data_IF_341001636245
#
_entry.id   IF_341001636245
#
_cell.length_a   1.000
_cell.length_b   1.000
_cell.length_c   1.000
_cell.angle_alpha   90.00
_cell.angle_beta   90.00
_cell.angle_gamma   90.00
#
_symmetry.space_group_name_H-M   'P 1'
#
loop_
_entity.id
_entity.type
_entity.pdbx_description
1 polymer ?
#
# COMPACT_ATOMS: atom_id res chain seq x y z
N UNK A 1 9.08 8.52 22.41
CA UNK A 1 8.07 8.37 21.81
C UNK A 1 7.81 7.92 20.91
N UNK A 2 8.63 8.27 19.71
CA UNK A 2 8.91 7.31 18.43
C UNK A 2 8.57 6.14 18.08
N UNK A 3 9.47 5.27 19.13
CA UNK A 3 9.70 3.97 18.30
C UNK A 3 8.38 2.87 18.42
N UNK A 4 7.56 3.47 19.06
CA UNK A 4 5.84 2.76 19.62
C UNK A 4 5.06 3.01 18.04
N UNK A 5 4.98 4.22 17.64
CA UNK A 5 3.83 4.34 16.90
C UNK A 5 4.33 3.78 15.18
N UNK A 6 6.34 3.75 14.71
CA UNK A 6 6.88 2.74 13.43
C UNK A 6 6.12 1.19 13.83
N UNK A 7 5.96 0.95 15.04
CA UNK A 7 5.97 -0.24 14.78
C UNK A 7 4.50 -0.76 14.49
N UNK A 8 3.53 0.24 14.90
CA UNK A 8 1.73 0.45 14.67
C UNK A 8 1.86 0.54 13.45
N UNK A 9 3.00 1.09 12.69
CA UNK A 9 2.83 1.22 10.99
C UNK A 9 2.65 -0.01 10.35
N UNK A 10 4.04 -0.53 10.56
CA UNK A 10 4.82 -1.78 9.57
C UNK A 10 3.40 -3.27 9.53
N UNK A 11 2.68 -3.46 11.29
CA UNK A 11 1.73 -4.25 11.34
C UNK A 11 0.15 -3.86 10.14
N UNK A 12 0.33 -2.40 10.42
CA UNK A 12 -0.95 -2.19 9.46
C UNK A 12 -0.99 -2.34 7.92
N UNK A 13 0.12 -2.21 7.80
CA UNK A 13 0.46 -2.64 5.93
C UNK A 13 0.69 -3.72 5.25
N UNK A 14 0.95 -4.78 6.46
CA UNK A 14 1.27 -5.89 6.13
C UNK A 14 -0.16 -6.79 5.62
N UNK A 15 -0.25 -7.41 4.97
CA UNK A 15 -1.59 -8.07 4.15
C UNK A 15 -1.66 -8.41 2.85
N UNK A 16 -2.53 -8.53 2.32
CA UNK A 16 -3.21 -9.11 0.90
C UNK A 16 -3.56 -7.87 0.43
N UNK A 17 -3.09 -7.23 -0.82
CA UNK A 17 -4.18 -5.89 -1.70
C UNK A 17 -4.40 -6.94 -2.80
N UNK A 18 -5.82 -6.29 -3.08
CA UNK A 18 -6.00 -6.45 -4.45
C UNK A 18 -6.37 -5.18 -5.29
N UNK A 19 -5.90 -5.26 -7.07
CA UNK A 19 -6.15 -4.21 -7.53
C UNK A 19 -7.35 -4.30 -7.78
N UNK A 20 -7.86 -2.96 -7.66
CA UNK A 20 -9.34 -2.02 -7.68
C UNK A 20 -9.63 -2.16 -8.97
N UNK A 21 -10.82 -2.40 -9.69
CA UNK A 21 -10.95 -2.50 -11.38
C UNK A 21 -11.16 -1.05 -11.60
N UNK A 22 -10.83 -0.57 -12.43
CA UNK A 22 -11.30 1.02 -13.26
C UNK A 22 -10.16 1.73 -12.20
N UNK A 23 -9.79 1.66 -10.78
CA UNK A 23 -8.92 2.61 -10.25
C UNK A 23 -7.27 2.35 -11.21
N UNK A 24 -7.36 3.80 -11.20
CA UNK A 24 -6.03 3.75 -12.07
C UNK A 24 -5.41 5.80 -11.64
N UNK A 25 -4.13 5.69 -11.31
CA UNK A 25 -3.63 6.90 -11.02
C UNK A 25 -2.39 6.97 -12.09
N UNK A 26 -2.88 7.89 -13.68
CA UNK A 26 -1.67 7.88 -14.83
C UNK A 26 -1.78 6.62 -15.31
N UNK A 27 -0.97 5.96 -15.54
CA UNK A 27 -1.21 4.57 -16.43
C UNK A 27 -1.01 3.28 -15.23
N UNK A 28 -0.92 3.40 -13.99
CA UNK A 28 -0.35 2.46 -13.35
C UNK A 28 -1.96 2.08 -12.38
N UNK A 29 -2.13 0.57 -11.93
CA UNK A 29 -3.62 0.59 -11.27
C UNK A 29 -3.16 0.95 -9.63
N UNK A 30 -4.08 0.93 -9.38
CA UNK A 30 -4.40 1.42 -7.53
C UNK A 30 -4.99 0.08 -7.21
N UNK A 31 -4.58 -0.70 -5.80
CA UNK A 31 -4.65 -1.26 -5.63
C UNK A 31 -4.73 -1.06 -4.05
N UNK A 32 -5.83 -1.99 -3.46
CA UNK A 32 -6.43 -1.84 -2.18
C UNK A 32 -6.50 -3.01 -0.85
N UNK A 33 -5.86 -2.63 -0.15
CA UNK A 33 -5.91 -3.59 1.40
C UNK A 33 -7.02 -4.81 1.62
N UNK A 34 -7.21 -5.90 1.43
CA UNK A 34 -8.15 -6.67 2.18
C UNK A 34 -8.11 -7.04 3.66
N UNK A 35 -9.27 -6.68 4.12
CA UNK A 35 -9.00 -7.36 5.79
C UNK A 35 -9.71 -8.96 5.41
N UNK A 36 -9.07 -9.29 6.06
CA UNK A 36 -10.00 -10.57 7.03
C UNK A 36 -11.01 -10.70 6.95
N UNK A 37 -12.36 -10.89 6.68
CA UNK A 37 -13.59 -10.93 7.55
C UNK A 37 -13.23 -11.63 8.94
N UNK A 38 -13.69 -11.20 9.79
CA UNK A 38 -14.01 -12.25 11.12
C UNK A 38 -15.44 -12.69 10.88
N UNK A 39 -15.19 -13.99 11.44
CA UNK A 39 -16.27 -14.97 11.93
C UNK A 39 -17.57 -14.16 11.31
N UNK A 40 -18.10 -14.15 10.77
CA UNK A 40 -20.24 -14.11 10.84
C UNK A 40 -20.75 -13.05 9.59
N UNK A 41 -19.31 -12.42 8.95
CA UNK A 41 -19.73 -11.72 7.72
C UNK A 41 -19.09 -12.64 6.24
N UNK A 42 -20.14 -12.89 5.56
CA UNK A 42 -19.97 -13.32 4.33
C UNK A 42 -19.40 -11.77 3.36
N UNK A 43 -18.04 -11.74 2.81
CA UNK A 43 -18.24 -10.40 2.66
C UNK A 43 -16.31 -9.94 2.20
N UNK A 44 -15.80 -9.29 1.34
CA UNK A 44 -14.69 -8.84 1.56
C UNK A 44 -14.99 -7.67 1.95
N UNK A 45 -14.00 -7.10 3.15
CA UNK A 45 -13.87 -5.77 3.59
C UNK A 45 -12.70 -4.92 3.11
N UNK A 46 -13.04 -4.00 2.61
CA UNK A 46 -11.64 -3.09 2.38
C UNK A 46 -11.00 -2.09 3.83
N UNK A 47 -9.75 -2.30 3.95
CA UNK A 47 -9.06 -1.31 5.62
C UNK A 47 -9.03 0.16 4.99
N UNK A 48 -9.38 0.61 3.84
CA UNK A 48 -9.10 2.05 3.15
C UNK A 48 -7.75 2.63 3.30
N UNK A 49 -6.86 1.56 2.94
CA UNK A 49 -5.38 1.33 2.65
C UNK A 49 -5.30 1.16 1.43
N UNK A 50 -4.67 2.02 0.67
CA UNK A 50 -4.47 1.76 -0.73
C UNK A 50 -2.61 1.56 -1.15
N UNK A 51 -1.99 1.02 -2.55
CA UNK A 51 -0.68 1.03 -3.24
C UNK A 51 -1.70 2.25 -4.20
N UNK A 52 -0.56 3.08 -4.46
CA UNK A 52 -1.29 3.91 -5.31
C UNK A 52 0.61 4.35 -6.30
N UNK A 53 0.34 4.93 -7.33
CA UNK A 53 1.36 5.43 -7.83
C UNK A 53 1.30 6.94 -7.76
N UNK A 54 2.42 7.92 -7.18
CA UNK A 54 2.51 9.14 -7.11
C UNK A 54 3.11 9.91 -8.31
N UNK A 55 2.45 10.40 -9.00
CA UNK A 55 3.40 11.11 -10.29
C UNK A 55 3.93 12.08 -9.79
N UNK A 56 4.14 12.82 -9.02
CA UNK A 56 4.18 14.10 -8.68
C UNK A 56 6.15 13.85 -8.09
N UNK A 57 6.03 12.25 -7.32
CA UNK A 57 7.20 12.02 -7.12
C UNK A 57 8.28 10.76 -7.52
N UNK A 58 7.40 10.08 -8.73
CA UNK A 58 7.42 9.57 -9.58
C UNK A 58 7.85 8.09 -8.58
N UNK A 59 6.60 6.98 -7.49
CA UNK A 59 7.09 6.40 -6.47
C UNK A 59 5.88 5.66 -6.47
N UNK A 60 6.03 4.69 -5.93
CA UNK A 60 4.64 3.84 -5.18
C UNK A 60 4.63 4.20 -4.00
N UNK A 61 3.46 4.10 -3.18
CA UNK A 61 3.33 4.80 -1.58
C UNK A 61 2.07 3.89 -1.27
N UNK A 62 1.77 3.67 -0.10
CA UNK A 62 0.99 3.51 0.64
C UNK A 62 0.34 4.56 1.60
N UNK A 63 -0.88 4.67 1.30
CA UNK A 63 -1.42 5.93 1.92
C UNK A 63 -3.35 5.10 1.89
N UNK A 64 -3.74 6.47 3.00
CA UNK A 64 -5.13 6.45 3.09
C UNK A 64 -6.10 7.30 2.09
N UNK A 65 -5.53 7.56 0.88
CA UNK A 65 -6.32 8.35 0.29
C UNK A 65 -5.35 8.42 -0.94
N UNK A 66 -7.00 8.46 -2.11
CA UNK A 66 -5.97 8.08 -3.50
C UNK A 66 -5.56 9.36 -3.94
N UNK A 67 -5.83 10.91 -3.20
CA UNK A 67 -5.86 11.78 -4.26
C UNK A 67 -5.08 13.32 -3.35
N UNK A 68 -4.20 12.39 -3.23
CA UNK A 68 -3.54 13.83 -2.37
C UNK A 68 -1.91 13.20 -1.37
N UNK A 69 -0.84 14.07 -1.43
CA UNK A 69 0.14 13.96 -1.39
C UNK A 69 0.30 14.33 0.02
N UNK A 70 -0.34 14.73 0.75
CA UNK A 70 -0.41 15.44 2.42
C UNK A 70 0.13 14.36 3.50
N UNK A 71 -0.01 12.52 3.26
CA UNK A 71 0.38 11.60 4.28
C UNK A 71 0.37 10.24 3.73
N UNK A 72 1.60 9.41 3.27
CA UNK A 72 2.28 8.12 2.56
C UNK A 72 2.55 7.65 4.07
N UNK A 73 2.31 6.19 4.47
CA UNK A 73 2.47 5.73 5.21
C UNK A 73 4.46 4.88 5.18
N UNK A 74 4.12 5.00 3.69
CA UNK A 74 5.28 4.06 3.20
C UNK A 74 5.28 4.82 1.83
N UNK A 75 6.79 4.20 0.89
CA UNK A 75 6.72 4.86 -0.82
C UNK A 75 8.22 3.46 -0.68
N UNK A 76 8.06 3.66 -2.11
CA UNK A 76 9.81 2.48 -2.83
C UNK A 76 9.67 3.74 -4.19
N UNK A 77 10.87 3.82 -4.06
CA UNK A 77 11.06 4.67 -5.17
C UNK A 77 11.78 4.04 -6.36
N UNK A 78 11.12 2.57 -6.55
CA UNK A 78 11.11 1.72 -7.82
C UNK A 78 10.18 2.11 -9.02
N UNK A 79 10.20 2.36 -10.74
CA UNK A 79 9.59 2.58 -11.47
C UNK A 79 8.90 1.13 -11.87
N UNK A 80 8.68 0.39 -11.45
CA UNK A 80 8.53 -0.99 -11.79
C UNK A 80 6.84 -0.90 -12.00
N UNK A 81 6.10 -1.35 -13.12
CA UNK A 81 4.90 -1.29 -13.54
C UNK A 81 3.77 -2.14 -12.42
N UNK A 82 4.29 -2.27 -11.95
CA UNK A 82 3.71 -2.81 -10.28
C UNK A 82 4.15 -2.64 -8.87
N UNK A 83 3.38 -2.94 -8.25
CA UNK A 83 4.39 -2.56 -6.78
C UNK A 83 4.66 -3.91 -6.53
N UNK A 84 4.27 -5.08 -7.21
CA UNK A 84 4.92 -6.39 -6.57
C UNK A 84 6.20 -6.88 -6.94
N UNK A 85 6.37 -6.17 -8.30
CA UNK A 85 7.47 -6.32 -9.43
C UNK A 85 8.68 -4.88 -8.97
N UNK A 86 8.43 -4.11 -8.15
CA UNK A 86 9.42 -2.90 -7.00
C UNK A 86 10.31 -4.28 -6.43
N UNK A 87 11.76 -3.62 -7.01
CA UNK A 87 13.09 -4.08 -6.24
C UNK A 87 13.91 -4.02 -5.29
N UNK A 88 13.67 -2.37 -5.32
CA UNK A 88 13.85 -1.31 -4.25
C UNK A 88 13.15 -1.75 -3.14
N UNK A 89 13.56 -1.12 -1.89
CA UNK A 89 13.36 -1.63 -0.53
C UNK A 89 11.98 -0.09 -0.17
N UNK A 90 11.38 -0.86 0.76
CA UNK A 90 9.97 0.05 0.76
C UNK A 90 10.77 0.92 1.85
N UNK A 91 10.13 2.77 1.86
CA UNK A 91 10.35 3.47 3.23
C UNK A 91 9.99 3.46 3.84
N UNK A 92 9.54 3.34 4.97
CA UNK A 92 8.33 3.09 6.29
C UNK A 92 8.20 4.54 7.14
N UNK A 93 7.47 4.94 7.56
CA UNK A 93 7.34 6.19 8.17
C UNK A 93 7.30 5.66 9.85
N UNK A 94 7.89 6.19 10.67
CA UNK A 94 8.36 5.79 11.92
C UNK A 94 7.97 6.81 13.21
N UNK A 95 7.60 7.64 12.25
CA UNK A 95 7.06 8.93 13.14
C UNK A 95 6.57 10.23 12.72
N UNK A 96 6.73 11.27 13.26
CA UNK A 96 6.62 12.52 12.18
C UNK A 96 7.56 12.89 11.10
N UNK A 97 7.41 12.80 10.30
CA UNK A 97 8.44 13.06 9.04
C UNK A 97 9.75 12.32 8.94
N UNK A 98 9.76 11.31 9.75
CA UNK A 98 11.21 10.57 9.82
C UNK A 98 10.88 8.98 8.56
N UNK A 99 11.81 8.55 7.46
CA UNK A 99 10.85 7.17 6.79
C UNK A 99 12.42 6.22 7.29
N UNK A 100 12.39 5.16 7.39
CA UNK A 100 13.68 3.90 7.76
C UNK A 100 13.56 3.11 6.69
N UNK A 101 14.61 2.50 6.08
CA UNK A 101 14.07 1.63 4.87
C UNK A 101 14.08 0.66 5.75
N UNK A 102 12.81 -0.25 5.08
CA UNK A 102 12.30 -1.58 5.63
C UNK A 102 12.39 -2.63 4.73
N UNK A 103 13.18 -3.98 4.54
CA UNK A 103 13.12 -4.84 3.88
C UNK A 103 12.26 -6.10 4.31
N UNK A 104 11.53 -6.06 5.03
CA UNK A 104 10.94 -7.20 5.53
C UNK A 104 9.56 -6.68 5.05
N UNK A 105 9.16 -5.46 4.73
CA UNK A 105 7.89 -5.64 3.90
C UNK A 105 7.19 -6.07 2.79
N UNK A 106 6.47 -7.25 3.14
CA UNK A 106 5.77 -8.29 2.42
C UNK A 106 4.46 -7.55 1.77
N UNK A 107 4.29 -7.71 0.60
CA UNK A 107 2.93 -7.00 -0.27
C UNK A 107 2.90 -8.37 -0.90
N UNK A 108 1.92 -8.80 -0.31
CA UNK A 108 0.94 -9.98 -1.28
C UNK A 108 0.11 -9.53 -2.10
N UNK A 109 0.06 -9.25 -3.58
CA UNK A 109 -0.68 -8.66 -4.33
C UNK A 109 -1.77 -9.86 -4.98
N UNK A 110 -3.10 -9.90 -5.05
CA UNK A 110 -4.10 -10.84 -5.76
C UNK A 110 -3.50 -10.33 -6.97
N UNK A 111 -3.68 -10.89 -8.26
CA UNK A 111 -4.50 -10.74 -9.49
C UNK A 111 -6.08 -10.62 -9.23
N UNK A 112 -6.63 -9.40 -10.01
CA UNK A 112 -8.10 -9.55 -10.33
C UNK A 112 -8.41 -10.52 -10.87
N UNK A 113 -9.19 -10.68 -10.09
CA UNK A 113 -10.22 -12.59 -10.94
C UNK A 113 -10.98 -12.05 -11.76
N UNK A 114 -10.62 -12.06 -12.93
CA UNK A 114 -11.25 -11.54 -13.82
C UNK A 114 -12.65 -12.37 -14.31
N UNK A 115 -13.87 -12.11 -13.67
CA UNK A 115 -15.22 -12.12 -13.60
C UNK A 115 -15.63 -12.59 -14.88
N UNK A 116 -15.27 -13.87 -15.71
CA UNK A 116 -16.05 -14.22 -17.08
C UNK A 116 -17.69 -14.05 -16.98
#
# INVERSE_FOLDING_TARGET
RGAVEGRRYRARFQGVFCEKPGAFIGERPVYQKLLRATVGKVGVCCDGIYIVWDTVNSRWQIAMSLTGARRCFAYCKDDAARPIDVRASWQVQEGEGNFSEETTLKLEVMAAVAGE
#
